data_IF_711408229363
#
_entry.id   IF_711408229363
#
_cell.length_a   1.000
_cell.length_b   1.000
_cell.length_c   1.000
_cell.angle_alpha   90.00
_cell.angle_beta   90.00
_cell.angle_gamma   90.00
#
_symmetry.space_group_name_H-M   'P 1'
#
loop_
_entity.id
_entity.type
_entity.pdbx_description
1 polymer ?
#
# COMPACT_ATOMS: atom_id res chain seq x y z
N UNK A 1 4.27 8.92 24.85
CA UNK A 1 4.49 10.29 24.27
C UNK A 1 5.96 10.00 23.29
N UNK A 2 7.32 9.40 24.00
CA UNK A 2 8.27 9.03 23.73
C UNK A 2 8.12 8.39 22.09
N UNK A 3 7.69 6.89 23.16
CA UNK A 3 7.45 5.82 21.58
C UNK A 3 6.90 6.28 20.70
N UNK A 4 5.79 6.78 20.43
CA UNK A 4 4.76 6.98 19.06
C UNK A 4 5.34 8.18 18.32
N UNK A 5 6.26 9.20 18.82
CA UNK A 5 7.37 9.82 18.41
C UNK A 5 8.16 9.10 17.62
N UNK A 6 9.04 8.69 18.38
CA UNK A 6 9.95 7.40 17.42
C UNK A 6 9.68 6.92 16.12
N UNK A 7 8.23 6.44 16.59
CA UNK A 7 7.58 5.12 15.80
C UNK A 7 7.35 6.30 14.18
N UNK A 8 6.54 7.18 14.80
CA UNK A 8 6.95 8.70 13.76
C UNK A 8 7.05 9.23 12.74
N UNK A 9 8.46 9.21 13.23
CA UNK A 9 9.83 9.92 12.85
C UNK A 9 10.45 8.92 11.92
N UNK A 10 10.36 7.08 12.26
CA UNK A 10 11.06 6.26 11.39
C UNK A 10 10.04 6.15 10.39
N UNK A 11 8.63 6.52 10.50
CA UNK A 11 7.82 5.97 9.38
C UNK A 11 8.33 7.28 8.24
N UNK A 12 8.30 8.23 9.00
CA UNK A 12 8.42 9.87 7.73
C UNK A 12 10.28 9.27 7.07
N UNK A 13 11.27 8.39 7.88
CA UNK A 13 12.13 8.26 7.38
C UNK A 13 11.77 7.43 6.02
N UNK A 14 11.24 6.24 6.30
CA UNK A 14 11.08 4.91 5.61
C UNK A 14 10.62 5.80 4.39
N UNK A 15 9.45 6.50 4.65
CA UNK A 15 8.48 7.00 3.19
C UNK A 15 9.50 7.88 2.31
N UNK A 16 10.30 8.74 2.90
CA UNK A 16 11.14 9.28 2.18
C UNK A 16 12.31 8.88 1.58
N UNK A 17 12.95 7.59 1.87
CA UNK A 17 13.64 6.86 1.54
C UNK A 17 13.19 6.36 0.37
N UNK A 18 11.61 5.51 0.41
CA UNK A 18 11.16 4.71 -0.56
C UNK A 18 10.79 5.94 -1.69
N UNK A 19 10.35 7.37 -1.45
CA UNK A 19 10.54 8.08 -2.40
C UNK A 19 11.43 8.66 -3.31
N UNK A 20 12.79 8.73 -2.50
CA UNK A 20 14.32 9.26 -2.93
C UNK A 20 14.35 7.91 -4.22
N UNK A 21 14.13 6.57 -3.85
CA UNK A 21 14.80 5.53 -4.67
C UNK A 21 13.57 4.62 -5.83
N UNK A 22 12.23 5.43 -5.61
CA UNK A 22 11.40 4.67 -6.24
C UNK A 22 11.05 5.45 -7.45
N UNK A 23 11.01 5.81 -8.56
CA UNK A 23 10.23 6.86 -9.50
C UNK A 23 8.59 6.55 -9.88
N UNK A 24 8.72 5.11 -10.14
CA UNK A 24 6.92 4.55 -10.07
C UNK A 24 6.94 3.96 -9.05
N UNK A 25 6.38 4.97 -8.09
CA UNK A 25 5.84 4.75 -6.63
C UNK A 25 4.44 5.16 -6.48
N UNK A 26 3.45 4.50 -5.85
CA UNK A 26 2.16 4.80 -5.08
C UNK A 26 1.60 4.23 -4.36
N UNK A 27 0.59 4.54 -3.75
CA UNK A 27 0.16 4.37 -1.75
C UNK A 27 -1.44 3.37 -2.04
N UNK A 28 -1.73 2.78 -1.56
CA UNK A 28 -2.64 2.21 -1.17
C UNK A 28 -3.28 2.65 -0.36
N UNK A 29 -4.75 3.39 -0.67
CA UNK A 29 -5.45 3.86 0.83
C UNK A 29 -6.97 2.79 0.72
N UNK A 30 -7.43 2.70 1.64
CA UNK A 30 -8.29 1.73 1.73
C UNK A 30 -9.22 2.42 2.59
N UNK A 31 -9.15 3.45 2.89
CA UNK A 31 -9.81 4.99 3.61
C UNK A 31 -9.85 3.78 5.04
N UNK A 32 -8.77 2.95 5.69
CA UNK A 32 -9.18 2.35 6.87
C UNK A 32 -7.92 3.01 7.92
N UNK A 33 -8.31 2.35 9.11
CA UNK A 33 -7.75 3.10 10.17
C UNK A 33 -5.87 3.16 10.11
N UNK A 34 -5.29 2.42 9.27
CA UNK A 34 -3.81 1.86 9.51
C UNK A 34 -3.21 2.93 7.94
N UNK A 35 -4.05 2.87 7.04
CA UNK A 35 -4.04 3.60 5.70
C UNK A 35 -4.42 4.68 5.40
N UNK A 36 -5.43 5.36 6.21
CA UNK A 36 -5.56 6.99 6.84
C UNK A 36 -4.54 7.74 7.64
N UNK A 37 -4.20 6.19 8.74
CA UNK A 37 -2.21 6.98 9.43
C UNK A 37 -1.36 6.66 8.57
N UNK A 38 -1.64 6.27 7.70
CA UNK A 38 -0.38 6.18 6.82
C UNK A 38 -0.25 7.51 5.53
N UNK A 39 -1.63 7.92 5.21
CA UNK A 39 -1.89 8.72 4.11
C UNK A 39 -1.61 10.12 5.47
N UNK A 40 -1.31 10.37 6.54
CA UNK A 40 -1.05 11.60 7.16
C UNK A 40 0.25 10.90 7.50
N UNK A 41 1.22 9.97 7.43
CA UNK A 41 2.67 10.23 7.77
C UNK A 41 3.14 10.48 6.56
N UNK A 42 2.33 10.35 5.55
CA UNK A 42 3.28 10.55 4.26
C UNK A 42 2.81 12.45 3.86
N UNK A 43 1.98 13.06 4.30
CA UNK A 43 1.22 14.02 4.10
C UNK A 43 2.53 14.84 5.35
N UNK A 44 2.92 14.37 6.52
CA UNK A 44 3.61 15.15 7.20
C UNK A 44 5.14 15.06 6.83
N UNK A 45 5.96 13.93 6.30
CA UNK A 45 6.81 13.70 5.22
C UNK A 45 7.31 14.46 4.31
N UNK A 46 6.15 15.32 3.68
CA UNK A 46 6.10 15.89 2.41
C UNK A 46 5.52 17.20 2.67
N UNK A 47 5.23 17.84 3.77
CA UNK A 47 5.23 19.31 4.48
C UNK A 47 3.31 19.05 3.66
N UNK A 48 2.67 18.19 4.00
CA UNK A 48 1.46 18.58 4.13
C UNK A 48 0.91 18.11 2.51
N UNK A 49 1.98 17.24 1.67
CA UNK A 49 1.61 17.25 0.10
C UNK A 49 1.73 15.57 0.31
N UNK A 50 1.45 14.88 -0.79
CA UNK A 50 1.78 13.52 -0.85
C UNK A 50 2.08 13.58 -2.38
N UNK A 51 3.49 13.16 -2.82
CA UNK A 51 4.07 13.54 -4.08
C UNK A 51 3.53 12.14 -4.95
N UNK A 52 2.97 11.45 -4.75
CA UNK A 52 2.40 10.34 -5.58
C UNK A 52 1.30 9.83 -5.43
N UNK A 53 0.90 9.09 -6.29
CA UNK A 53 -1.03 8.68 -6.36
C UNK A 53 -0.83 7.66 -5.17
N UNK A 54 -2.30 7.98 -4.92
CA UNK A 54 -3.37 6.91 -4.25
C UNK A 54 -3.70 5.74 -5.17
N UNK A 55 -3.99 4.90 -4.14
CA UNK A 55 -4.71 3.74 -4.99
C UNK A 55 -5.85 3.48 -4.37
N UNK A 56 -6.59 3.63 -4.74
CA UNK A 56 -8.22 2.61 -3.69
C UNK A 56 -8.54 1.05 -4.74
N UNK A 57 -8.97 0.36 -4.36
CA UNK A 57 -9.39 -0.69 -4.78
C UNK A 57 -10.83 -0.84 -4.72
N UNK A 58 -11.36 -0.33 -5.69
CA UNK A 58 -12.96 -0.11 -5.68
C UNK A 58 -13.83 -1.69 -5.82
N UNK A 59 -14.36 -2.01 -4.75
CA UNK A 59 -15.32 -3.53 -5.13
C UNK A 59 -16.37 -2.96 -5.58
N UNK A 60 -17.31 -2.21 -5.47
CA UNK A 60 -18.66 -2.09 -6.32
C UNK A 60 -19.68 -2.69 -4.85
N UNK A 61 -19.00 -2.74 -3.69
CA UNK A 61 -19.34 -3.35 -2.70
C UNK A 61 -19.26 -1.92 -1.18
N UNK A 62 -18.51 -1.25 -1.43
CA UNK A 62 -18.31 -0.43 -0.45
C UNK A 62 -18.94 0.42 0.13
N UNK A 63 -19.14 0.82 1.58
CA UNK A 63 -19.97 1.86 2.41
C UNK A 63 -20.11 3.05 0.89
N UNK A 64 -21.14 4.02 0.80
CA UNK A 64 -21.30 4.90 0.10
C UNK A 64 -20.80 5.99 0.98
N UNK A 65 -21.02 5.81 2.57
CA UNK A 65 -20.10 6.87 2.75
C UNK A 65 -19.14 7.18 3.10
N UNK A 66 -18.35 5.90 2.94
CA UNK A 66 -16.72 5.84 2.74
C UNK A 66 -16.36 6.65 1.68
N UNK A 67 -16.91 6.51 0.45
CA UNK A 67 -16.53 6.94 -0.70
C UNK A 67 -16.69 8.41 -0.61
N UNK A 68 -17.79 8.53 -0.19
CA UNK A 68 -18.32 10.35 0.15
C UNK A 68 -16.88 11.24 1.18
N UNK A 69 -16.55 10.33 2.03
CA UNK A 69 -15.72 10.33 3.09
C UNK A 69 -13.92 10.75 2.49
N UNK A 70 -13.93 9.78 1.41
CA UNK A 70 -12.93 9.07 0.09
C UNK A 70 -12.83 10.90 -0.35
N UNK A 71 -13.66 10.79 -0.87
CA UNK A 71 -13.65 12.03 -2.41
C UNK A 71 -14.11 13.56 -1.52
N UNK A 72 -14.92 13.32 -0.55
CA UNK A 72 -14.18 14.74 0.13
C UNK A 72 -12.54 14.83 0.99
N UNK A 73 -12.21 13.91 1.14
CA UNK A 73 -10.55 14.11 1.39
C UNK A 73 -9.90 14.57 0.61
N UNK A 74 -10.16 13.67 -0.78
CA UNK A 74 -9.27 13.91 -2.26
C UNK A 74 -8.98 15.27 -2.67
N UNK A 75 -10.79 16.38 -2.28
CA UNK A 75 -10.59 17.41 -2.77
C UNK A 75 -10.01 18.30 -1.80
N UNK A 76 -10.52 18.13 -0.60
CA UNK A 76 -9.33 18.73 0.89
C UNK A 76 -8.41 18.98 0.90
N UNK A 77 -7.57 17.78 0.26
CA UNK A 77 -5.99 17.45 0.25
C UNK A 77 -5.67 18.11 -0.81
N UNK A 78 -5.78 18.34 -1.56
CA UNK A 78 -5.54 18.13 -3.27
C UNK A 78 -4.61 16.69 -3.65
N UNK A 79 -5.68 15.21 -3.45
CA UNK A 79 -4.67 14.06 -3.02
C UNK A 79 -4.94 13.74 -4.39
N UNK A 80 -4.16 12.93 -5.11
CA UNK A 80 -4.31 12.34 -6.25
C UNK A 80 -4.54 11.13 -5.96
N UNK A 81 -5.92 10.73 -6.89
CA UNK A 81 -6.35 8.95 -6.38
C UNK A 81 -6.53 8.86 -7.73
N UNK A 82 -5.99 7.60 -8.12
CA UNK A 82 -6.19 6.33 -8.64
C UNK A 82 -7.48 5.42 -8.50
N UNK A 83 -8.46 4.61 -8.94
CA UNK A 83 -9.12 3.86 -8.29
C UNK A 83 -9.19 2.77 -9.37
N UNK A 84 -8.65 1.95 -8.80
CA UNK A 84 -8.50 0.47 -9.67
C UNK A 84 -9.91 -0.53 -9.65
N UNK A 85 -10.58 -1.35 -10.58
CA UNK A 85 -11.84 -1.97 -10.40
C UNK A 85 -11.59 -2.96 -11.40
N UNK A 86 -12.10 -4.20 -10.63
CA UNK A 86 -11.86 -5.17 -11.84
C UNK A 86 -13.71 -5.00 -12.88
N UNK A 87 -13.50 -4.61 -13.48
CA UNK A 87 -15.40 -4.07 -14.34
C UNK A 87 -15.40 -5.32 -14.96
N UNK A 88 -14.56 -6.25 -15.53
CA UNK A 88 -15.14 -7.54 -16.30
C UNK A 88 -15.43 -8.48 -14.90
N UNK A 89 -15.17 -9.06 -14.16
CA UNK A 89 -15.76 -9.47 -13.25
C UNK A 89 -17.20 -9.12 -12.45
N UNK A 90 -17.15 -7.61 -12.42
CA UNK A 90 -18.22 -6.94 -11.98
C UNK A 90 -19.56 -7.85 -12.60
N UNK A 91 -19.16 -7.33 -14.53
CA UNK A 91 -20.09 -7.14 -15.44
C UNK A 91 -20.30 -8.48 -15.70
N UNK A 92 -19.83 -10.00 -14.77
CA UNK A 92 -19.92 -11.01 -14.93
C UNK A 92 -20.79 -11.43 -13.68
N UNK A 93 -20.90 -10.56 -12.63
CA UNK A 93 -21.54 -10.58 -11.80
C UNK A 93 -21.20 -11.12 -10.95
N UNK A 94 -19.63 -11.24 -10.00
CA UNK A 94 -18.71 -11.41 -9.67
C UNK A 94 -18.80 -10.48 -7.97
N UNK A 95 -19.50 -11.33 -6.96
CA UNK A 95 -19.86 -10.95 -5.73
C UNK A 95 -19.83 -11.96 -4.50
N UNK A 96 -19.90 -11.33 -3.12
CA UNK A 96 -19.79 -11.88 -1.82
C UNK A 96 -20.58 -13.36 -1.99
N UNK A 97 -21.83 -13.59 -2.78
CA UNK A 97 -22.27 -14.43 -2.82
C UNK A 97 -21.80 -15.61 -3.49
N UNK A 98 -20.52 -15.59 -4.58
CA UNK A 98 -19.85 -16.84 -4.44
C UNK A 98 -18.86 -17.00 -4.04
N UNK A 99 -18.67 -16.99 -2.83
CA UNK A 99 -17.76 -17.04 -1.75
C UNK A 99 -16.58 -15.93 -1.67
N UNK A 100 -16.44 -15.77 -0.20
CA UNK A 100 -15.37 -14.64 0.29
C UNK A 100 -13.98 -15.03 -0.38
N UNK A 101 -13.57 -15.95 -0.69
CA UNK A 101 -12.37 -16.11 -1.35
C UNK A 101 -12.49 -15.71 -2.48
N UNK A 102 -13.00 -16.44 -3.47
CA UNK A 102 -13.42 -15.82 -5.02
C UNK A 102 -13.58 -14.77 -4.98
N UNK A 103 -14.33 -13.88 -4.52
CA UNK A 103 -14.85 -12.50 -4.70
C UNK A 103 -13.51 -11.92 -4.09
N UNK A 104 -12.79 -11.95 -3.15
CA UNK A 104 -11.75 -11.31 -2.70
C UNK A 104 -10.59 -11.37 -3.73
N UNK A 105 -10.50 -12.63 -3.97
CA UNK A 105 -9.08 -12.65 -5.12
C UNK A 105 -9.79 -12.14 -6.37
N UNK A 106 -10.82 -11.90 -6.87
CA UNK A 106 -11.23 -10.99 -8.51
C UNK A 106 -11.41 -9.77 -8.02
N UNK A 107 -12.02 -9.87 -7.06
CA UNK A 107 -12.24 -8.03 -6.60
C UNK A 107 -11.35 -7.04 -6.00
N UNK A 108 -10.59 -7.98 -5.76
CA UNK A 108 -9.47 -7.12 -4.55
C UNK A 108 -7.64 -7.63 -5.58
N UNK A 109 -7.24 -9.08 -5.54
CA UNK A 109 -6.19 -9.17 -5.53
C UNK A 109 -5.82 -8.97 -7.45
N UNK A 110 -6.94 -9.54 -8.08
CA UNK A 110 -6.22 -9.59 -9.74
C UNK A 110 -6.76 -7.85 -10.40
N UNK A 111 -7.73 -7.13 -9.42
CA UNK A 111 -7.76 -6.09 -9.44
C UNK A 111 -7.15 -5.25 -8.95
N UNK A 112 -6.02 -5.03 -8.03
CA UNK A 112 -4.63 -4.77 -8.00
C UNK A 112 -3.35 -5.51 -8.70
N UNK A 113 -3.51 -6.51 -9.22
CA UNK A 113 -2.80 -6.65 -10.55
C UNK A 113 -2.40 -6.01 -11.63
N UNK A 114 -3.99 -5.83 -11.83
CA UNK A 114 -4.20 -5.42 -13.30
C UNK A 114 -4.06 -3.82 -13.06
N UNK A 115 -4.31 -2.92 -12.34
CA UNK A 115 -4.21 -1.76 -11.71
C UNK A 115 -2.54 -1.38 -11.79
N UNK A 116 -1.71 -2.20 -10.52
CA UNK A 116 -0.31 -2.56 -10.77
C UNK A 116 0.22 -1.97 -11.98
N UNK A 117 -0.19 -3.18 -12.98
CA UNK A 117 0.10 -3.57 -14.53
C UNK A 117 -0.44 -2.25 -15.55
N UNK A 118 -1.09 -1.73 -15.27
CA UNK A 118 -1.77 -0.44 -15.85
C UNK A 118 -0.96 0.46 -15.78
N UNK A 119 -1.05 1.03 -14.78
CA UNK A 119 -0.19 2.18 -14.28
C UNK A 119 1.65 2.11 -14.49
N UNK A 120 2.01 0.79 -14.74
CA UNK A 120 3.56 0.35 -14.55
C UNK A 120 4.31 1.14 -13.03
N UNK A 121 3.63 0.75 -12.07
CA UNK A 121 4.36 1.32 -10.76
C UNK A 121 4.97 -0.14 -10.18
N UNK A 122 6.45 0.43 -10.25
CA UNK A 122 7.02 -0.54 -9.55
C UNK A 122 7.21 -0.39 -8.12
N UNK A 123 7.03 -0.14 -7.25
CA UNK A 123 6.58 0.29 -6.09
C UNK A 123 5.34 0.45 -5.36
N UNK A 124 4.89 0.01 -4.49
CA UNK A 124 3.57 0.37 -3.99
C UNK A 124 3.97 0.45 -2.16
N UNK A 125 3.23 1.39 -1.86
CA UNK A 125 3.03 1.62 -0.49
C UNK A 125 2.23 0.68 0.03
N UNK A 126 2.05 0.68 1.65
CA UNK A 126 1.23 -0.68 2.33
C UNK A 126 1.23 -0.02 3.36
N UNK A 127 -0.21 -0.15 4.17
CA UNK A 127 0.08 -0.16 5.62
C UNK A 127 -0.58 -1.48 6.33
N UNK A 128 0.20 -2.37 5.99
CA UNK A 128 0.50 -3.77 6.81
C UNK A 128 0.96 -3.52 7.96
N UNK A 129 0.59 -4.29 8.78
CA UNK A 129 1.44 -4.67 10.27
C UNK A 129 1.73 -5.98 10.37
N UNK A 130 2.91 -6.13 10.98
CA UNK A 130 3.49 -7.77 11.14
C UNK A 130 2.59 -8.06 12.75
N UNK A 131 2.21 -7.19 13.55
CA UNK A 131 1.43 -7.72 14.51
C UNK A 131 -0.55 -8.30 14.20
N UNK A 132 -0.56 -8.27 12.98
CA UNK A 132 -1.76 -8.35 12.88
C UNK A 132 -2.05 -9.51 12.33
N UNK A 133 -1.15 -10.85 11.61
CA UNK A 133 -0.88 -11.76 11.52
C UNK A 133 0.33 -12.42 11.41
N UNK A 134 0.92 -13.83 11.68
CA UNK A 134 1.39 -14.66 12.09
C UNK A 134 2.68 -14.42 11.20
N UNK A 135 2.36 -14.87 10.11
CA UNK A 135 3.07 -15.27 8.71
C UNK A 135 3.53 -13.18 8.55
N UNK A 136 3.00 -12.30 8.71
CA UNK A 136 3.91 -10.79 8.75
C UNK A 136 5.14 -10.57 9.92
N UNK A 137 5.03 -11.54 10.62
CA UNK A 137 6.39 -11.28 11.34
C UNK A 137 7.88 -11.74 10.37
N UNK A 138 7.60 -11.83 9.67
CA UNK A 138 9.06 -11.95 8.99
C UNK A 138 8.95 -11.17 7.63
N UNK A 139 8.10 -9.75 7.21
CA UNK A 139 7.90 -8.58 6.41
C UNK A 139 9.35 -8.55 6.43
N UNK A 140 9.78 -7.08 5.76
CA UNK A 140 10.84 -6.14 6.00
C UNK A 140 10.02 -5.13 5.35
N UNK A 141 10.88 -3.86 5.75
CA UNK A 141 10.49 -2.42 5.34
C UNK A 141 10.36 -2.40 3.79
N UNK A 142 11.40 -3.09 3.01
CA UNK A 142 11.14 -3.37 1.64
C UNK A 142 11.34 -4.84 1.21
N UNK A 143 9.77 -5.27 1.05
CA UNK A 143 9.49 -6.65 0.53
C UNK A 143 9.55 -6.80 -0.83
N UNK A 144 10.51 -7.44 -1.61
CA UNK A 144 10.41 -7.54 -2.62
C UNK A 144 9.55 -8.73 -3.55
N UNK A 145 8.79 -8.39 -3.96
CA UNK A 145 7.72 -9.58 -5.07
C UNK A 145 9.00 -10.00 -6.67
N UNK A 146 8.52 -10.63 -6.98
CA UNK A 146 8.85 -11.54 -7.88
C UNK A 146 7.91 -10.51 -9.04
N UNK A 147 8.67 -11.01 -10.55
CA UNK A 147 7.70 -10.58 -11.50
C UNK A 147 5.97 -10.84 -11.58
N UNK A 148 5.66 -11.91 -10.95
CA UNK A 148 4.45 -12.17 -10.85
C UNK A 148 3.58 -11.81 -9.85
N UNK A 149 4.25 -11.04 -8.80
CA UNK A 149 3.40 -10.06 -7.73
C UNK A 149 4.07 -11.44 -6.31
N UNK A 150 5.27 -12.61 -6.44
CA UNK A 150 4.54 -13.13 -5.11
C UNK A 150 6.19 -12.88 -4.39
N UNK A 151 5.85 -13.09 -3.30
CA UNK A 151 6.94 -13.51 -2.12
C UNK A 151 7.69 -14.57 -1.77
N UNK A 152 9.04 -14.13 -1.67
CA UNK A 152 9.40 -15.13 -1.62
C UNK A 152 10.87 -15.24 0.03
N UNK A 153 10.82 -15.79 1.04
CA UNK A 153 11.43 -15.42 2.11
C UNK A 153 13.17 -15.34 2.37
N UNK A 154 13.15 -15.70 1.35
CA UNK A 154 14.60 -15.95 1.01
C UNK A 154 15.62 -14.79 0.62
N UNK A 155 14.62 -14.03 -0.32
CA UNK A 155 15.27 -12.88 -1.30
C UNK A 155 14.73 -11.73 -0.84
N UNK A 156 14.56 -11.52 0.67
CA UNK A 156 14.68 -10.63 1.50
C UNK A 156 15.73 -9.91 1.99
N UNK A 157 16.19 -8.99 1.18
CA UNK A 157 17.59 -8.32 2.02
C UNK A 157 17.29 -8.19 3.81
N UNK A 158 19.12 -8.54 3.72
CA UNK A 158 18.91 -8.00 5.42
C UNK A 158 18.77 -6.54 5.68
N UNK A 159 17.87 -5.83 6.42
CA UNK A 159 18.04 -4.59 6.92
C UNK A 159 18.63 -4.32 8.11
N UNK A 160 19.71 -3.73 7.92
CA UNK A 160 20.30 -3.87 9.33
C UNK A 160 20.50 -2.33 9.61
N UNK A 161 20.52 -1.99 10.75
CA UNK A 161 20.01 -0.11 11.52
C UNK A 161 18.91 0.38 10.18
N UNK A 162 19.34 1.59 9.86
CA UNK A 162 18.41 2.34 9.18
C UNK A 162 18.76 2.46 7.45
N UNK A 163 19.48 1.12 7.32
CA UNK A 163 19.58 1.07 5.62
C UNK A 163 19.02 -0.07 5.06
N UNK A 164 18.45 0.22 3.85
CA UNK A 164 17.53 -0.54 2.96
C UNK A 164 18.33 -1.13 2.07
N UNK A 165 18.39 -1.96 1.16
CA UNK A 165 18.92 -2.53 0.07
C UNK A 165 17.38 -2.37 -0.99
N UNK A 166 17.74 -1.00 -1.32
CA UNK A 166 16.33 -0.27 -2.52
C UNK A 166 17.25 -0.68 -4.12
N UNK A 167 17.95 -1.80 -4.46
CA UNK A 167 18.55 -2.28 -5.38
C UNK A 167 18.03 -3.28 -5.42
N UNK A 168 16.84 -3.93 -6.81
CA UNK A 168 15.78 -4.28 -7.05
C UNK A 168 16.50 -4.89 -8.73
N UNK A 169 16.20 -5.69 -8.92
CA UNK A 169 16.13 -6.53 -10.46
C UNK A 169 15.07 -5.77 -11.17
N UNK A 170 15.53 -5.62 -12.47
CA UNK A 170 14.49 -4.83 -13.47
C UNK A 170 13.24 -5.70 -13.49
N UNK A 171 12.45 -5.18 -13.34
CA UNK A 171 10.48 -6.02 -13.43
C UNK A 171 10.16 -6.43 -12.18
N UNK A 172 11.05 -6.27 -11.15
CA UNK A 172 10.78 -6.80 -9.96
C UNK A 172 9.60 -5.60 -9.61
N UNK A 173 8.89 -6.10 -8.12
CA UNK A 173 7.67 -5.13 -7.83
C UNK A 173 8.01 -4.84 -6.23
N UNK A 174 8.57 -3.45 -5.97
CA UNK A 174 8.74 -3.96 -4.27
C UNK A 174 7.79 -3.37 -3.85
N UNK A 175 7.29 -4.11 -3.16
CA UNK A 175 5.94 -3.60 -1.96
C UNK A 175 6.69 -2.57 -0.71
N UNK A 176 6.85 -1.59 -0.58
CA UNK A 176 7.47 -0.71 0.68
C UNK A 176 6.35 -0.95 1.83
N UNK A 177 6.88 -0.97 2.59
CA UNK A 177 5.71 -1.37 3.72
C UNK A 177 6.29 -0.31 4.57
N UNK A 178 5.92 0.91 4.90
CA UNK A 178 6.04 2.15 5.79
C UNK A 178 4.86 1.34 7.02
N UNK A 179 5.40 0.49 8.15
CA UNK A 179 5.27 0.83 9.60
C UNK A 179 4.97 -0.17 10.30
N UNK A 180 5.82 -0.13 11.61
CA UNK A 180 5.27 -1.14 12.73
C UNK A 180 5.21 0.04 13.54
N UNK A 181 3.81 0.27 13.06
CA UNK A 181 2.37 1.36 13.99
C UNK A 181 2.02 0.27 15.43
N UNK A 182 3.33 -0.35 16.38
CA UNK A 182 2.53 -1.23 17.69
C UNK A 182 3.58 -1.96 18.10
N UNK A 183 4.94 -2.13 17.83
CA UNK A 183 5.66 -2.76 19.07
C UNK A 183 6.17 -1.86 20.08
N UNK A 184 5.34 -2.27 21.60
CA UNK A 184 5.37 -2.03 22.57
C UNK A 184 6.83 -3.46 23.14
#
# INVERSE_FOLDING_TARGET
MKHLRALEDQSVYILREAYKHFDDLAMLWSMGKDSTVLLWLARKAFFGHVPFPLVHIDTGYEMPELIEYRDRLCREWRLDLVVGQNTEALAAGMGPQQGRVTCCTAMKIDALKQTIAKHKWTAIILGIRADEEGTRAKERYFSLRDKHGEWDFRDQPPELWDQFNTTFPAGSISASIPCWIGQS
#
